data_IF_997619884028
#
_entry.id   IF_997619884028
#
_cell.length_a   1.000
_cell.length_b   1.000
_cell.length_c   1.000
_cell.angle_alpha   90.00
_cell.angle_beta   90.00
_cell.angle_gamma   90.00
#
_symmetry.space_group_name_H-M   'P 1'
#
loop_
_entity.id
_entity.type
_entity.pdbx_description
1 polymer ?
#
# COMPACT_ATOMS: atom_id res chain seq x y z
N UNK A 1 -37.59 3.18 -6.24
CA UNK A 1 -36.73 2.18 -5.54
C UNK A 1 -34.99 2.84 -5.27
N UNK A 2 -34.87 3.86 -4.64
CA UNK A 2 -33.60 4.14 -4.10
C UNK A 2 -32.21 3.67 -3.61
N UNK A 3 -31.29 2.70 -5.15
CA UNK A 3 -30.04 1.47 -4.46
C UNK A 3 -29.64 2.68 -3.51
N UNK A 4 -29.47 2.60 -2.04
CA UNK A 4 -28.33 3.18 -1.25
C UNK A 4 -26.97 2.65 -1.79
N UNK A 5 -26.32 3.76 -2.16
CA UNK A 5 -24.59 3.83 -2.70
C UNK A 5 -24.03 3.02 -1.40
N UNK A 6 -24.02 1.60 -1.02
CA UNK A 6 -22.98 1.59 0.24
C UNK A 6 -21.74 2.51 -0.18
N UNK A 7 -21.37 3.81 0.71
CA UNK A 7 -20.01 4.10 1.45
C UNK A 7 -18.94 3.00 1.50
N UNK A 8 -18.12 2.82 0.19
CA UNK A 8 -17.38 1.98 1.02
C UNK A 8 -15.75 2.80 1.34
N UNK A 9 -15.55 2.55 2.48
CA UNK A 9 -14.57 3.49 3.22
C UNK A 9 -13.07 2.85 2.70
N UNK A 10 -11.94 3.37 2.26
CA UNK A 10 -10.58 3.32 1.88
C UNK A 10 -9.88 3.26 2.89
N UNK A 11 -8.93 2.61 3.33
CA UNK A 11 -7.64 2.90 4.01
C UNK A 11 -6.15 2.66 3.71
N UNK A 12 -5.54 2.98 3.91
CA UNK A 12 -4.09 2.53 3.87
C UNK A 12 -3.17 2.58 5.06
N UNK A 13 -2.55 1.76 4.98
CA UNK A 13 -1.60 0.37 6.18
C UNK A 13 -0.33 0.71 5.72
N UNK A 14 0.18 0.05 6.54
CA UNK A 14 1.72 0.01 6.25
C UNK A 14 1.94 -1.20 7.52
N UNK A 15 2.72 -2.01 6.89
CA UNK A 15 3.66 -3.18 7.53
C UNK A 15 5.05 -3.10 7.65
N UNK A 16 5.31 -3.59 8.64
CA UNK A 16 6.84 -3.67 8.67
C UNK A 16 6.89 -5.11 8.16
N UNK A 17 8.46 -4.89 7.00
CA UNK A 17 8.73 -6.19 6.96
C UNK A 17 9.99 -6.52 7.39
N UNK A 18 10.12 -7.88 7.39
CA UNK A 18 11.79 -8.50 7.71
C UNK A 18 12.83 -7.65 6.84
N UNK A 19 13.93 -7.32 7.59
CA UNK A 19 15.13 -6.71 6.76
C UNK A 19 15.21 -7.02 5.65
N UNK A 20 15.54 -8.68 5.63
CA UNK A 20 15.63 -9.86 4.37
C UNK A 20 14.48 -9.20 2.96
N UNK A 21 13.62 -8.30 3.29
CA UNK A 21 12.72 -7.67 2.34
C UNK A 21 13.34 -7.03 0.62
N UNK A 22 14.64 -6.71 1.76
CA UNK A 22 15.62 -5.65 1.18
C UNK A 22 17.16 -6.25 0.68
N UNK A 23 17.96 -5.77 0.29
CA UNK A 23 19.28 -5.83 0.01
C UNK A 23 19.39 -5.14 -0.17
N UNK A 24 19.12 -3.63 0.31
CA UNK A 24 19.67 -2.11 0.75
C UNK A 24 19.32 -2.06 2.01
N UNK A 25 20.43 -1.50 2.79
CA UNK A 25 20.63 -1.46 4.65
C UNK A 25 19.37 0.06 4.67
N UNK A 26 18.30 -0.20 5.23
CA UNK A 26 17.84 0.99 5.86
C UNK A 26 18.03 1.22 7.07
N UNK A 27 18.05 2.77 7.34
CA UNK A 27 18.44 3.27 8.26
C UNK A 27 17.27 3.16 9.87
N UNK A 28 16.07 2.83 8.44
CA UNK A 28 14.64 2.78 9.89
C UNK A 28 14.05 1.45 9.86
N UNK A 29 13.90 0.51 9.16
CA UNK A 29 13.13 -0.20 8.50
C UNK A 29 12.64 -0.90 7.19
N UNK A 30 12.10 -1.98 6.79
CA UNK A 30 11.66 -2.12 5.70
C UNK A 30 10.18 -2.11 5.74
N UNK A 31 9.22 -1.92 4.85
CA UNK A 31 7.95 -1.37 4.67
C UNK A 31 7.42 -1.28 3.69
N UNK A 32 5.69 -2.04 3.74
CA UNK A 32 5.35 -1.91 2.75
C UNK A 32 3.95 -1.02 2.59
N UNK A 33 3.66 0.01 2.04
CA UNK A 33 2.34 0.51 1.70
C UNK A 33 1.33 0.10 1.08
N UNK A 34 0.29 0.27 1.36
CA UNK A 34 -0.88 -0.32 0.70
C UNK A 34 -2.24 0.27 0.74
N UNK A 35 -3.12 0.47 0.30
CA UNK A 35 -4.58 0.62 0.38
C UNK A 35 -5.22 -0.58 -0.04
N UNK A 36 -6.81 -0.06 1.14
CA UNK A 36 -7.94 -1.40 1.10
C UNK A 36 -9.47 -1.19 1.37
N UNK A 37 -10.44 -1.65 1.26
CA UNK A 37 -11.35 -1.68 1.43
C UNK A 37 -11.86 -2.09 2.51
N UNK A 38 -10.90 -3.36 3.13
CA UNK A 38 -11.04 -4.28 3.64
C UNK A 38 -11.06 -3.26 5.32
N UNK A 39 -10.84 -3.70 6.50
CA UNK A 39 -9.85 -3.29 7.93
C UNK A 39 -8.50 -3.86 7.44
N UNK A 40 -7.88 -3.19 7.69
CA UNK A 40 -6.40 -2.97 7.56
C UNK A 40 -5.65 -4.60 8.21
N UNK A 41 -6.13 -4.87 9.70
CA UNK A 41 -5.93 -6.35 9.67
C UNK A 41 -6.23 -7.62 9.21
N UNK A 42 -8.12 -7.25 8.49
CA UNK A 42 -7.96 -8.54 7.30
C UNK A 42 -7.44 -8.47 6.25
N UNK A 43 -7.27 -7.39 5.76
CA UNK A 43 -6.48 -7.45 4.49
C UNK A 43 -4.92 -8.06 4.53
N UNK A 44 -4.50 -7.47 6.07
CA UNK A 44 -2.96 -8.05 6.41
C UNK A 44 -3.35 -9.63 6.74
N UNK A 45 -4.34 -10.28 7.72
CA UNK A 45 -4.27 -11.58 7.07
C UNK A 45 -4.16 -12.20 5.89
N UNK A 46 -5.48 -12.00 5.44
CA UNK A 46 -5.30 -12.26 3.74
C UNK A 46 -3.92 -12.22 3.37
N UNK A 47 -3.21 -11.87 2.80
CA UNK A 47 -1.69 -11.34 2.85
C UNK A 47 -0.83 -12.71 3.21
N UNK A 48 -1.33 -12.98 4.68
CA UNK A 48 -0.18 -13.67 5.10
C UNK A 48 -0.55 -15.57 4.85
N UNK A 49 -2.14 -15.35 5.07
CA UNK A 49 -2.47 -16.99 4.01
C UNK A 49 -2.50 -16.41 2.35
N UNK A 50 -2.21 -15.86 1.77
CA UNK A 50 -1.41 -15.82 0.37
C UNK A 50 -2.51 -15.84 -0.55
N UNK A 51 -3.83 -15.97 0.04
CA UNK A 51 -5.21 -14.74 -0.86
C UNK A 51 -4.79 -13.74 -1.28
N UNK A 52 -4.98 -13.49 -2.43
CA UNK A 52 -4.70 -12.19 -3.44
C UNK A 52 -3.42 -11.07 -2.52
N UNK A 53 -2.65 -11.93 -2.44
CA UNK A 53 -1.38 -11.41 -1.46
C UNK A 53 -0.19 -10.58 -2.28
N UNK A 54 0.21 -9.53 -1.66
CA UNK A 54 1.36 -8.80 -1.58
C UNK A 54 2.50 -10.21 -1.97
N UNK A 55 3.36 -10.26 -2.70
CA UNK A 55 4.16 -11.59 -2.51
C UNK A 55 5.27 -10.93 -1.69
N UNK A 56 5.90 -9.76 -1.31
CA UNK A 56 6.83 -9.26 -0.22
C UNK A 56 5.69 -9.49 1.31
N UNK A 57 4.42 -8.95 1.47
CA UNK A 57 4.16 -9.20 2.65
C UNK A 57 3.74 -10.31 2.83
N UNK A 58 3.46 -11.47 2.03
CA UNK A 58 3.07 -12.92 2.46
C UNK A 58 4.93 -13.78 2.55
N UNK A 59 5.31 -12.92 2.16
CA UNK A 59 7.09 -13.80 2.39
C UNK A 59 8.05 -13.29 3.49
N UNK A 60 7.33 -11.94 3.99
CA UNK A 60 8.56 -11.16 5.07
C UNK A 60 7.49 -10.30 6.11
N UNK A 61 6.12 -10.23 5.92
CA UNK A 61 5.35 -9.51 6.66
C UNK A 61 5.60 -9.80 8.00
N UNK A 62 6.24 -8.91 9.15
CA UNK A 62 5.89 -8.89 10.12
C UNK A 62 4.84 -9.05 11.25
N UNK A 63 4.42 -7.37 10.79
CA UNK A 63 3.53 -7.12 11.40
C UNK A 63 2.12 -5.27 10.75
N UNK A 64 1.45 -5.17 11.49
CA UNK A 64 0.69 -4.09 10.75
C UNK A 64 1.81 -2.73 11.67
N UNK A 65 2.12 -1.62 11.20
CA UNK A 65 2.46 -0.45 11.74
C UNK A 65 1.43 0.65 11.65
N UNK A 66 0.05 0.72 12.27
CA UNK A 66 -0.70 2.09 12.20
C UNK A 66 -0.17 3.10 12.97
N UNK A 67 1.14 3.48 13.28
CA UNK A 67 1.51 4.37 13.62
C UNK A 67 1.91 5.02 12.44
N UNK A 68 2.85 4.52 11.77
CA UNK A 68 3.16 4.74 10.10
C UNK A 68 2.37 4.99 9.33
N UNK A 69 0.85 4.99 9.02
CA UNK A 69 -0.15 4.96 8.42
C UNK A 69 -1.05 5.81 8.77
N UNK A 70 -1.75 6.82 7.99
CA UNK A 70 -3.17 7.09 8.13
C UNK A 70 -4.08 7.23 9.07
N UNK A 71 -4.73 8.02 9.75
CA UNK A 71 -5.68 7.96 10.95
C UNK A 71 -6.68 7.45 10.70
N UNK A 72 -7.20 8.23 9.56
CA UNK A 72 -8.78 8.19 8.79
C UNK A 72 -8.82 7.40 7.53
N UNK A 73 -10.01 6.83 7.51
CA UNK A 73 -10.27 6.27 6.40
C UNK A 73 -10.74 7.32 5.30
N UNK A 74 -10.73 7.06 3.76
CA UNK A 74 -10.82 7.82 2.78
C UNK A 74 -12.51 7.53 2.05
N UNK A 75 -13.42 8.33 1.79
CA UNK A 75 -14.36 8.12 1.03
C UNK A 75 -14.72 7.60 -0.43
N UNK A 76 -13.15 7.70 -0.99
CA UNK A 76 -12.88 7.39 -2.35
C UNK A 76 -11.49 6.56 -2.33
N UNK A 77 -11.35 6.00 -3.58
CA UNK A 77 -10.41 5.20 -3.90
C UNK A 77 -9.21 5.98 -4.26
N UNK A 78 -9.68 7.33 -5.01
CA UNK A 78 -8.75 8.05 -5.68
C UNK A 78 -7.90 8.49 -4.47
N UNK A 79 -8.26 9.06 -3.42
CA UNK A 79 -7.70 9.69 -2.46
C UNK A 79 -7.02 8.94 -1.27
N UNK A 80 -7.21 7.39 -1.74
CA UNK A 80 -6.97 6.49 -0.78
C UNK A 80 -5.80 6.60 -1.45
N UNK A 81 -5.65 6.09 -2.51
CA UNK A 81 -4.03 6.03 -3.38
C UNK A 81 -3.17 7.43 -3.51
N UNK A 82 -3.95 9.13 -3.45
CA UNK A 82 -3.19 10.06 -3.43
C UNK A 82 -2.27 9.92 -1.76
N UNK A 83 -3.37 9.28 -0.86
CA UNK A 83 -2.65 9.15 0.39
C UNK A 83 -1.66 7.87 0.77
N UNK A 84 -1.55 7.30 -0.05
CA UNK A 84 -1.00 6.04 -0.46
C UNK A 84 0.48 6.35 -0.94
N UNK A 85 0.59 6.91 -1.80
CA UNK A 85 1.65 7.58 -2.52
C UNK A 85 1.83 8.93 -1.55
N UNK A 86 1.78 9.65 -1.27
CA UNK A 86 2.16 10.65 -0.09
C UNK A 86 2.83 9.95 1.49
N UNK A 87 1.99 8.91 1.98
CA UNK A 87 2.40 7.91 2.81
C UNK A 87 3.68 7.46 2.97
N UNK A 88 3.78 6.71 1.30
CA UNK A 88 5.41 6.19 0.68
C UNK A 88 6.44 6.99 0.86
N UNK A 89 6.08 8.57 0.05
CA UNK A 89 7.16 9.46 -0.14
C UNK A 89 7.39 9.94 0.89
N UNK A 90 6.99 9.68 2.37
CA UNK A 90 7.18 10.71 3.60
C UNK A 90 8.02 9.71 4.46
N UNK A 91 7.38 8.29 4.57
CA UNK A 91 8.43 7.14 5.19
C UNK A 91 10.01 6.85 4.45
N UNK A 92 10.18 7.14 3.12
CA UNK A 92 11.27 7.04 2.19
C UNK A 92 12.48 8.11 2.39
N UNK A 93 11.68 9.35 2.71
CA UNK A 93 12.33 10.45 3.43
C UNK A 93 12.67 10.06 4.83
N UNK A 94 12.06 10.06 5.56
CA UNK A 94 12.49 9.41 6.84
C UNK A 94 13.69 8.20 6.95
N UNK A 95 13.92 7.69 5.98
CA UNK A 95 15.18 6.74 5.66
C UNK A 95 14.58 5.30 5.64
N UNK A 96 12.83 5.30 5.85
CA UNK A 96 12.36 3.84 5.56
C UNK A 96 13.25 2.80 4.01
N UNK A 97 13.14 1.93 3.87
CA UNK A 97 12.85 1.57 2.41
C UNK A 97 11.46 0.80 2.06
N UNK A 98 11.08 1.74 1.37
CA UNK A 98 9.34 1.50 1.36
C UNK A 98 8.83 0.72 -0.20
N UNK A 99 8.33 -0.69 -0.35
CA UNK A 99 7.78 -1.44 -1.46
C UNK A 99 6.34 -1.02 -1.33
N UNK A 100 5.30 -1.46 -2.63
CA UNK A 100 3.92 -0.30 -2.73
C UNK A 100 4.30 0.84 -2.77
N UNK A 101 3.03 1.50 -2.48
CA UNK A 101 3.12 3.05 -2.61
C UNK A 101 3.06 4.02 -3.62
N UNK A 102 2.56 3.15 -4.82
CA UNK A 102 2.76 4.10 -6.05
C UNK A 102 1.54 4.28 -6.57
N UNK A 103 0.51 4.51 -5.80
CA UNK A 103 -1.24 5.36 -6.17
C UNK A 103 -1.32 4.91 -7.22
N UNK A 104 -0.74 3.41 -7.70
CA UNK A 104 -2.20 2.55 -8.97
C UNK A 104 -2.13 1.51 -8.44
N UNK A 105 -3.36 1.14 -8.44
CA UNK A 105 -4.06 -0.29 -8.47
C UNK A 105 -3.09 -1.39 -8.90
N UNK A 106 -2.99 -2.51 -7.96
CA UNK A 106 -2.42 -3.78 -8.64
C UNK A 106 -2.32 -4.40 -9.85
N UNK A 107 -3.29 -4.01 -10.64
CA UNK A 107 -4.59 -4.64 -11.48
C UNK A 107 -3.68 -3.47 -12.59
N UNK A 108 -3.30 -2.50 -12.79
CA UNK A 108 -2.80 -2.04 -13.89
C UNK A 108 -1.67 -2.20 -14.21
N UNK A 109 -1.02 -3.07 -15.08
CA UNK A 109 -0.06 -3.78 -15.67
C UNK A 109 0.96 -2.74 -16.52
N UNK A 110 2.36 -3.09 -15.90
CA UNK A 110 3.34 -2.42 -15.69
C UNK A 110 3.83 -2.14 -17.12
N UNK A 111 3.42 -2.35 -18.23
CA UNK A 111 3.46 -2.49 -19.57
C UNK A 111 2.19 -1.02 -20.06
N UNK A 112 0.93 -0.75 -19.43
CA UNK A 112 0.41 0.27 -19.39
C UNK A 112 0.87 1.66 -18.93
N UNK A 113 1.81 1.28 -17.46
CA UNK A 113 2.24 2.38 -17.14
C UNK A 113 3.58 3.35 -17.86
N UNK A 114 4.10 2.49 -18.48
CA UNK A 114 5.37 2.71 -19.07
C UNK A 114 4.89 3.46 -20.60
N UNK A 115 3.79 3.06 -21.47
CA UNK A 115 3.36 3.94 -22.43
C UNK A 115 3.21 5.08 -21.71
N UNK A 116 2.18 5.41 -20.92
CA UNK A 116 1.69 6.79 -20.69
C UNK A 116 2.86 7.68 -20.00
N UNK A 117 4.14 7.21 -19.77
CA UNK A 117 5.08 7.91 -19.71
C UNK A 117 5.63 8.56 -20.56
N UNK A 118 5.65 7.98 -21.65
CA UNK A 118 6.63 8.31 -22.52
C UNK A 118 5.81 9.37 -23.06
N UNK A 119 4.23 9.55 -23.66
CA UNK A 119 3.05 10.44 -24.06
C UNK A 119 3.32 11.34 -23.81
N UNK A 120 3.83 12.08 -22.93
CA UNK A 120 4.34 13.38 -22.10
C UNK A 120 5.43 13.74 -22.27
N UNK A 121 5.87 13.83 -23.51
CA UNK A 121 7.09 14.59 -23.97
C UNK A 121 6.47 15.52 -25.44
#
# INVERSE_FOLDING_TARGET
MQVSKRIREWWVYVVELEPEASRRVSAKGVVYVGETSLLSELRFAKHMSGHKAARKVHQYGRHLRPDLAPKSAFLSRENSLKAERRTATRLRNQGYIVFGGQGIPFMVDSATLLASKLTRG
#
